data_IF_202930072347
#
_entry.id   IF_202930072347
#
_cell.length_a   1.000
_cell.length_b   1.000
_cell.length_c   1.000
_cell.angle_alpha   90.00
_cell.angle_beta   90.00
_cell.angle_gamma   90.00
#
_symmetry.space_group_name_H-M   'P 1'
#
loop_
_entity.id
_entity.type
_entity.pdbx_description
1 polymer ?
#
# COMPACT_ATOMS: atom_id res chain seq x y z
N UNK A 1 -14.61 -29.02 -32.89
CA UNK A 1 -13.51 -27.76 -32.28
C UNK A 1 -12.63 -28.27 -30.62
N UNK A 2 -11.41 -29.23 -30.56
CA UNK A 2 -10.77 -29.72 -29.07
C UNK A 2 -11.31 -28.29 -27.82
N UNK A 3 -12.10 -28.63 -26.71
CA UNK A 3 -11.99 -27.47 -25.90
C UNK A 3 -10.34 -27.56 -25.36
N UNK A 4 -10.20 -26.31 -25.51
CA UNK A 4 -8.92 -26.01 -24.53
C UNK A 4 -8.94 -26.69 -23.36
N UNK A 5 -7.93 -27.69 -22.61
CA UNK A 5 -8.08 -27.57 -21.46
C UNK A 5 -7.49 -26.88 -20.65
N UNK A 6 -8.61 -26.31 -19.35
CA UNK A 6 -8.23 -25.38 -18.59
C UNK A 6 -7.19 -25.50 -17.86
N UNK A 7 -6.43 -24.01 -18.32
CA UNK A 7 -4.92 -23.68 -17.91
C UNK A 7 -4.54 -23.95 -16.35
N UNK A 8 -3.91 -25.16 -15.89
CA UNK A 8 -4.35 -25.54 -14.32
C UNK A 8 -2.74 -24.15 -13.87
N UNK A 9 -3.04 -23.74 -13.10
CA UNK A 9 -2.33 -22.90 -11.88
C UNK A 9 -1.67 -23.60 -11.11
N UNK A 10 -0.67 -23.86 -10.36
CA UNK A 10 -0.22 -24.41 -9.53
C UNK A 10 1.06 -23.32 -8.92
N UNK A 11 0.73 -23.60 -7.49
CA UNK A 11 1.75 -22.78 -6.06
C UNK A 11 2.89 -23.02 -6.72
N UNK A 12 3.74 -22.32 -6.35
CA UNK A 12 5.26 -22.10 -5.85
C UNK A 12 5.71 -21.54 -4.91
N UNK A 13 7.22 -21.80 -4.25
CA UNK A 13 7.41 -21.90 -3.27
C UNK A 13 7.48 -20.48 -3.01
N UNK A 14 7.35 -19.40 -3.91
CA UNK A 14 7.00 -18.32 -3.48
C UNK A 14 5.67 -17.69 -3.74
N UNK A 15 4.65 -18.21 -3.68
CA UNK A 15 3.23 -17.83 -3.28
C UNK A 15 2.85 -17.89 -1.76
N UNK A 16 3.44 -18.73 -1.36
CA UNK A 16 2.88 -18.25 0.40
C UNK A 16 3.65 -16.92 1.00
N UNK A 17 4.97 -17.46 0.66
CA UNK A 17 5.54 -15.97 1.03
C UNK A 17 5.19 -14.72 0.26
N UNK A 18 4.88 -14.32 -0.49
CA UNK A 18 4.41 -13.01 -1.22
C UNK A 18 3.02 -13.01 -0.22
N UNK A 19 2.18 -13.96 -0.31
CA UNK A 19 1.24 -13.59 0.43
C UNK A 19 1.56 -13.41 1.91
N UNK A 20 2.50 -14.19 2.68
CA UNK A 20 2.73 -13.64 3.83
C UNK A 20 3.24 -12.25 4.19
N UNK A 21 4.10 -12.24 3.54
CA UNK A 21 4.78 -10.88 2.94
C UNK A 21 4.11 -9.47 2.89
N UNK A 22 3.16 -9.84 2.43
CA UNK A 22 1.89 -9.06 1.61
C UNK A 22 1.12 -8.05 3.00
N UNK A 23 0.15 -9.62 3.56
CA UNK A 23 -0.30 -9.76 5.16
C UNK A 23 0.64 -8.94 6.52
N UNK A 24 1.59 -9.11 6.39
CA UNK A 24 2.16 -8.55 7.04
C UNK A 24 2.72 -6.90 7.07
N UNK A 25 3.07 -7.01 6.09
CA UNK A 25 3.17 -5.03 5.31
C UNK A 25 1.61 -4.56 5.24
N UNK A 26 0.66 -5.11 5.24
CA UNK A 26 -0.82 -4.72 5.09
C UNK A 26 -1.08 -3.89 6.73
N UNK A 27 -0.72 -5.44 7.32
CA UNK A 27 -0.95 -4.74 9.01
C UNK A 27 -0.35 -3.41 9.64
N UNK A 28 1.15 -3.36 8.56
CA UNK A 28 2.14 -2.62 9.53
C UNK A 28 1.66 -1.28 8.81
N UNK A 29 1.16 -1.25 7.59
CA UNK A 29 0.73 -0.05 6.90
C UNK A 29 -0.82 0.49 7.40
N UNK A 30 -1.40 -0.83 8.08
CA UNK A 30 -2.75 -0.26 8.67
C UNK A 30 -2.56 0.61 9.58
N UNK A 31 -2.04 -0.13 10.30
CA UNK A 31 -1.67 0.57 11.90
C UNK A 31 -0.73 1.73 11.63
N UNK A 32 0.02 2.06 10.65
CA UNK A 32 0.59 3.43 10.41
C UNK A 32 -0.11 4.30 9.65
N UNK A 33 -0.82 4.08 8.88
CA UNK A 33 -2.32 5.27 8.56
C UNK A 33 -2.93 5.31 9.06
N UNK A 34 -3.74 4.65 10.29
CA UNK A 34 -4.53 4.59 11.16
C UNK A 34 -3.89 5.92 12.27
N UNK A 35 -2.70 5.40 12.63
CA UNK A 35 -2.16 6.79 13.20
C UNK A 35 -2.07 7.90 12.80
N UNK A 36 -1.43 8.14 11.57
CA UNK A 36 -1.08 9.32 10.98
C UNK A 36 -2.47 10.17 11.01
N UNK A 37 -3.75 9.88 10.81
CA UNK A 37 -4.67 9.60 10.91
C UNK A 37 -5.34 10.32 12.13
N UNK A 38 -4.78 9.77 13.04
CA UNK A 38 -5.34 10.02 14.30
C UNK A 38 -4.66 11.19 14.74
N UNK A 39 -2.81 11.52 14.16
CA UNK A 39 -2.38 12.91 14.99
C UNK A 39 -2.57 13.66 13.96
N UNK A 40 -3.28 13.64 12.69
CA UNK A 40 -2.88 15.10 11.76
C UNK A 40 -4.52 15.76 11.82
N UNK A 41 -4.22 16.03 12.95
CA UNK A 41 -5.39 17.59 13.46
C UNK A 41 -5.11 18.84 13.22
N UNK A 42 -6.26 19.60 13.26
CA UNK A 42 -6.05 21.31 12.95
C UNK A 42 -5.05 21.94 14.03
N UNK A 43 -5.27 21.27 15.12
CA UNK A 43 -4.45 22.38 16.18
C UNK A 43 -2.76 21.64 15.76
N UNK A 44 -2.63 20.35 15.67
CA UNK A 44 -1.01 19.86 15.08
C UNK A 44 -0.91 20.35 14.20
N UNK A 45 -1.45 20.83 13.23
CA UNK A 45 -1.18 21.24 11.78
C UNK A 45 -0.44 22.89 11.95
N UNK A 46 -1.66 23.95 12.84
CA UNK A 46 -1.69 25.17 13.35
C UNK A 46 0.03 25.33 14.04
N UNK A 47 0.11 23.94 14.68
CA UNK A 47 1.43 24.22 15.08
C UNK A 47 2.66 24.38 15.01
N UNK A 48 2.75 23.21 13.35
CA UNK A 48 3.52 22.59 12.86
C UNK A 48 4.07 23.08 11.08
N UNK A 49 2.80 23.99 11.15
CA UNK A 49 2.67 24.96 9.93
C UNK A 49 3.25 26.22 9.87
N UNK A 50 3.13 26.94 8.71
CA UNK A 50 2.77 28.16 8.73
C UNK A 50 2.05 28.84 7.92
N UNK A 51 0.75 27.47 7.67
CA UNK A 51 -0.42 27.71 7.21
C UNK A 51 -1.33 28.47 7.88
N UNK A 52 -2.41 29.11 6.93
CA UNK A 52 -3.48 29.76 7.67
C UNK A 52 -4.84 28.83 8.09
N UNK A 53 -5.92 29.49 9.03
CA UNK A 53 -6.65 28.38 9.29
C UNK A 53 -7.39 27.71 8.09
N UNK A 54 -7.32 28.44 7.52
CA UNK A 54 -8.26 28.51 6.12
C UNK A 54 -7.47 27.39 5.15
N UNK A 55 -6.48 27.36 4.96
CA UNK A 55 -5.99 26.22 4.32
C UNK A 55 -5.63 25.14 4.90
N UNK A 56 -5.92 25.20 6.11
CA UNK A 56 -5.63 23.65 7.15
C UNK A 56 -7.11 23.13 6.93
N UNK A 57 -8.49 23.92 6.84
CA UNK A 57 -9.58 23.77 7.14
C UNK A 57 -10.12 23.27 5.30
N UNK A 58 -9.44 24.13 4.33
CA UNK A 58 -9.28 23.56 2.72
C UNK A 58 -8.66 21.97 2.64
N UNK A 59 -7.48 21.89 3.72
CA UNK A 59 -6.44 20.62 3.28
C UNK A 59 -7.14 19.23 3.98
N UNK A 60 -7.67 19.16 4.81
CA UNK A 60 -7.97 18.37 6.12
C UNK A 60 -9.05 17.01 5.40
N UNK A 61 -10.31 18.01 5.02
CA UNK A 61 -11.17 17.12 3.89
C UNK A 61 -10.49 16.01 2.92
N UNK A 62 -9.66 16.36 2.15
CA UNK A 62 -9.07 16.09 0.98
C UNK A 62 -7.51 14.91 1.23
N UNK A 63 -7.05 15.08 2.53
CA UNK A 63 -6.38 14.58 3.64
C UNK A 63 -7.00 13.31 4.07
N UNK A 64 -8.24 13.62 4.72
CA UNK A 64 -9.06 12.13 5.14
C UNK A 64 -9.61 11.68 4.37
N UNK A 65 -9.77 11.89 3.79
CA UNK A 65 -10.45 10.86 2.11
C UNK A 65 -9.74 9.98 1.54
N UNK A 66 -8.48 10.29 1.18
CA UNK A 66 -6.95 9.88 0.74
C UNK A 66 -7.07 8.98 2.05
N UNK A 67 -6.34 9.55 3.10
CA UNK A 67 -5.82 8.58 3.82
C UNK A 67 -6.95 7.43 4.40
N UNK A 68 -8.61 7.93 4.88
CA UNK A 68 -9.17 6.48 4.97
C UNK A 68 -9.57 5.46 3.63
N UNK A 69 -9.13 6.30 2.16
CA UNK A 69 -9.27 4.83 1.40
C UNK A 69 -7.75 4.15 1.53
N UNK A 70 -6.43 4.51 2.19
CA UNK A 70 -5.44 3.83 1.95
C UNK A 70 -5.65 3.08 3.34
N UNK A 71 -6.38 3.87 4.63
CA UNK A 71 -6.82 2.55 5.42
C UNK A 71 -7.14 1.66 5.09
N UNK A 72 -8.49 1.57 4.46
CA UNK A 72 -8.89 0.41 3.87
C UNK A 72 -8.51 -0.53 2.78
N UNK A 73 -7.91 -0.08 2.03
CA UNK A 73 -6.87 -0.77 1.02
C UNK A 73 -6.16 -1.54 1.39
N UNK A 74 -5.16 -1.39 2.63
CA UNK A 74 -4.14 -1.72 3.35
C UNK A 74 -4.92 -2.45 4.53
N UNK A 75 -5.99 -2.81 4.94
CA UNK A 75 -6.53 -4.02 5.15
C UNK A 75 -7.22 -4.50 4.80
N UNK A 76 -7.30 -4.85 3.55
CA UNK A 76 -8.30 -5.62 2.68
C UNK A 76 -6.72 -6.13 2.12
N UNK A 77 -5.79 -5.99 2.17
CA UNK A 77 -4.37 -6.66 1.97
C UNK A 77 -4.17 -7.79 2.86
N UNK A 78 -4.61 -7.37 3.96
CA UNK A 78 -4.39 -8.47 5.43
C UNK A 78 -4.95 -9.90 4.78
N UNK A 79 -5.59 -10.29 3.87
CA UNK A 79 -7.03 -10.80 3.54
C UNK A 79 -5.75 -11.62 2.49
N UNK A 80 -4.16 -11.24 2.42
CA UNK A 80 -3.63 -11.81 0.92
C UNK A 80 -3.76 -12.92 1.40
N UNK A 81 -3.53 -13.65 2.14
CA UNK A 81 -3.64 -15.43 2.76
C UNK A 81 -4.82 -16.42 2.17
N UNK A 82 -6.00 -15.42 1.89
CA UNK A 82 -7.02 -16.29 0.93
C UNK A 82 -7.08 -16.21 -0.11
N UNK A 83 -5.57 -16.10 -1.11
CA UNK A 83 -5.52 -16.44 -2.23
C UNK A 83 -6.62 -15.97 -3.18
N UNK A 84 -6.58 -14.70 -3.15
CA UNK A 84 -7.75 -14.16 -4.49
C UNK A 84 -6.84 -13.01 -5.07
N UNK A 85 -7.24 -13.56 -6.42
CA UNK A 85 -6.84 -12.60 -7.64
C UNK A 85 -6.32 -11.10 -7.33
N UNK A 86 -8.01 -10.83 -7.00
CA UNK A 86 -8.24 -9.56 -6.98
C UNK A 86 -7.34 -8.88 -5.85
N UNK A 87 -7.62 -9.42 -4.47
CA UNK A 87 -6.36 -8.90 -3.41
C UNK A 87 -4.94 -8.72 -3.79
N UNK A 88 -4.35 -9.53 -4.95
CA UNK A 88 -2.87 -8.90 -5.11
C UNK A 88 -2.95 -7.82 -5.81
N UNK A 89 -4.09 -7.50 -6.77
CA UNK A 89 -4.27 -6.51 -7.57
C UNK A 89 -4.46 -4.99 -6.35
N UNK A 90 -5.28 -5.15 -5.47
CA UNK A 90 -5.51 -4.21 -4.88
C UNK A 90 -3.95 -4.21 -3.75
N UNK A 91 -3.49 -4.74 -3.42
CA UNK A 91 -2.56 -4.87 -2.70
C UNK A 91 -1.02 -3.95 -3.36
N UNK A 92 -1.09 -4.60 -4.45
CA UNK A 92 -0.19 -4.12 -5.92
C UNK A 92 -0.10 -2.56 -6.39
N UNK A 93 -1.18 -1.98 -6.47
CA UNK A 93 -1.75 -0.82 -6.86
C UNK A 93 -1.99 -0.13 -5.51
N UNK A 94 -2.08 -0.33 -4.71
CA UNK A 94 -2.40 0.56 -3.45
C UNK A 94 -0.65 0.96 -3.00
N UNK A 95 0.31 0.10 -3.02
CA UNK A 95 1.11 0.06 -2.55
C UNK A 95 1.96 0.80 -3.55
N UNK A 96 1.96 0.74 -5.07
CA UNK A 96 2.44 1.65 -5.72
C UNK A 96 2.05 3.21 -5.70
N UNK A 97 0.83 2.99 -5.47
CA UNK A 97 -0.14 4.64 -5.53
C UNK A 97 0.76 5.25 -4.27
N UNK A 98 0.68 4.47 -3.05
CA UNK A 98 1.47 4.96 -1.99
C UNK A 98 3.25 5.79 -1.75
N UNK A 99 4.07 4.80 -2.71
CA UNK A 99 5.14 5.47 -3.18
C UNK A 99 5.14 6.82 -3.96
N UNK A 100 4.11 6.85 -4.76
CA UNK A 100 4.04 8.25 -5.79
C UNK A 100 3.53 9.48 -4.47
N UNK A 101 2.62 9.14 -3.49
CA UNK A 101 2.65 9.52 -2.59
C UNK A 101 3.62 10.10 -1.81
N UNK A 102 4.52 9.09 -1.37
CA UNK A 102 5.89 9.40 -1.08
C UNK A 102 6.88 10.81 -1.67
N UNK A 103 7.13 10.66 -3.08
CA UNK A 103 7.62 11.40 -3.90
C UNK A 103 6.94 12.56 -3.96
N UNK A 104 5.92 12.87 -3.53
CA UNK A 104 5.52 14.11 -3.44
C UNK A 104 5.06 15.15 -2.23
N UNK A 105 5.68 14.13 -1.41
CA UNK A 105 5.86 14.60 -0.04
C UNK A 105 7.16 15.56 -0.29
N UNK A 106 7.24 17.16 0.24
CA UNK A 106 8.38 17.35 0.75
C UNK A 106 8.88 17.40 1.93
N UNK A 107 9.55 16.56 2.48
CA UNK A 107 9.58 16.72 4.06
C UNK A 107 10.35 17.70 4.38
N UNK A 108 11.39 18.56 3.46
CA UNK A 108 11.81 19.78 4.02
C UNK A 108 10.94 20.92 4.57
N UNK A 109 9.99 21.01 3.92
CA UNK A 109 8.96 21.91 3.78
C UNK A 109 7.59 22.07 4.57
N UNK A 110 7.10 20.53 4.67
CA UNK A 110 5.97 20.12 5.93
C UNK A 110 6.52 20.14 7.30
N UNK A 111 7.70 20.68 8.15
CA UNK A 111 7.97 20.48 9.10
C UNK A 111 8.22 19.31 9.97
N UNK A 112 7.98 18.07 8.93
CA UNK A 112 8.08 16.94 9.87
C UNK A 112 9.52 16.33 10.44
N UNK A 113 9.22 15.90 11.52
CA UNK A 113 10.70 15.91 12.04
C UNK A 113 10.72 14.11 12.66
N UNK A 114 11.95 13.80 12.89
CA UNK A 114 12.06 12.00 13.52
C UNK A 114 11.24 11.40 13.32
N UNK A 115 10.08 10.84 14.40
CA UNK A 115 9.17 9.49 13.88
C UNK A 115 8.56 9.87 12.60
N UNK A 116 7.84 10.85 12.51
CA UNK A 116 7.18 11.13 11.08
C UNK A 116 7.66 10.92 9.52
N UNK A 117 8.68 11.49 9.88
CA UNK A 117 9.60 11.25 8.90
C UNK A 117 10.25 10.03 8.29
N UNK A 118 10.29 8.69 9.42
CA UNK A 118 10.50 7.33 9.38
C UNK A 118 9.69 6.65 9.53
N UNK A 119 7.79 6.98 10.06
CA UNK A 119 6.57 6.42 9.59
C UNK A 119 6.71 6.48 8.43
N UNK A 120 6.67 7.85 7.69
CA UNK A 120 6.38 7.76 6.10
C UNK A 120 7.76 6.83 5.11
N UNK A 121 8.96 6.86 5.17
CA UNK A 121 9.83 5.75 4.79
C UNK A 121 9.45 4.84 5.57
N UNK A 122 8.69 4.37 6.19
CA UNK A 122 8.37 2.94 6.20
C UNK A 122 7.32 2.56 5.81
N UNK A 123 6.33 3.36 5.59
CA UNK A 123 4.39 2.87 4.75
C UNK A 123 5.02 3.13 3.73
N UNK A 124 4.91 4.23 3.19
CA UNK A 124 5.49 4.90 1.62
C UNK A 124 6.12 4.29 1.22
N UNK A 125 7.64 4.54 1.15
CA UNK A 125 9.03 3.90 1.17
C UNK A 125 8.77 2.63 1.12
N UNK A 126 8.71 2.10 1.84
CA UNK A 126 8.48 0.38 2.11
C UNK A 126 7.36 -0.04 1.13
N UNK A 127 6.51 0.71 0.41
CA UNK A 127 4.87 0.35 0.03
C UNK A 127 5.48 -0.03 -1.14
N UNK A 128 6.08 1.36 -1.54
CA UNK A 128 6.57 1.08 -2.73
C UNK A 128 7.63 0.16 -3.08
N UNK A 129 8.51 -0.36 -2.02
CA UNK A 129 9.19 -1.32 -2.45
C UNK A 129 8.62 -2.70 -2.62
N UNK A 130 7.75 -2.63 -1.76
CA UNK A 130 6.40 -4.22 -1.92
C UNK A 130 6.02 -4.26 -3.01
N UNK A 131 5.39 -2.98 -3.64
CA UNK A 131 4.75 -2.88 -5.17
C UNK A 131 5.80 -3.42 -5.87
N UNK A 132 7.08 -3.02 -5.97
CA UNK A 132 7.62 -3.21 -7.28
C UNK A 132 8.17 -4.94 -7.30
N UNK A 133 8.20 -5.63 -6.17
CA UNK A 133 7.92 -6.50 -5.43
C UNK A 133 7.32 -7.61 -6.50
N UNK A 134 6.51 -7.06 -5.72
CA UNK A 134 4.91 -8.26 -6.42
C UNK A 134 4.73 -7.86 -7.96
N UNK A 135 4.98 -6.59 -8.81
CA UNK A 135 5.23 -6.15 -9.83
C UNK A 135 6.05 -7.21 -10.39
N UNK A 136 7.57 -7.27 -9.68
CA UNK A 136 8.27 -7.73 -10.71
C UNK A 136 7.94 -9.83 -10.70
N UNK A 137 7.39 -10.05 -9.79
CA UNK A 137 7.03 -11.20 -9.37
C UNK A 137 5.78 -11.70 -10.71
N UNK A 138 4.86 -11.08 -10.82
CA UNK A 138 4.09 -10.66 -11.76
C UNK A 138 4.33 -10.51 -13.59
N UNK A 139 5.65 -10.21 -13.51
CA UNK A 139 6.10 -10.37 -14.78
C UNK A 139 6.91 -11.24 -15.07
N UNK A 140 7.36 -11.81 -14.24
CA UNK A 140 8.27 -12.96 -14.17
C UNK A 140 7.22 -14.32 -13.86
N UNK A 141 6.30 -14.39 -13.68
CA UNK A 141 5.47 -15.80 -13.49
C UNK A 141 4.10 -15.62 -14.58
N UNK A 142 3.58 -13.96 -14.73
CA UNK A 142 2.99 -13.55 -15.39
C UNK A 142 1.20 -14.37 -14.92
N UNK A 143 1.66 -14.05 -13.76
CA UNK A 143 -0.02 -14.70 -12.83
C UNK A 143 0.30 -13.44 -11.19
N UNK A 144 -1.17 -13.79 -10.45
CA UNK A 144 -0.95 -12.80 -9.09
C UNK A 144 -0.45 -13.84 -8.33
N UNK A 145 0.35 -13.22 -7.55
CA UNK A 145 0.65 -14.51 -6.35
C UNK A 145 1.76 -15.78 -7.07
N UNK A 146 2.62 -15.50 -8.27
CA UNK A 146 3.75 -15.68 -8.64
C UNK A 146 2.99 -17.80 -8.70
N UNK A 147 1.47 -17.48 -9.44
CA UNK A 147 1.53 -19.17 -9.49
C UNK A 147 2.50 -19.99 -10.69
N UNK A 148 2.43 -20.99 -11.28
CA UNK A 148 2.86 -21.35 -12.23
C UNK A 148 1.69 -21.63 -13.02
N UNK A 149 2.35 -21.24 -14.12
CA UNK A 149 0.59 -21.93 -15.35
C UNK A 149 1.40 -23.00 -15.99
N UNK A 150 0.45 -24.30 -15.96
CA UNK A 150 0.98 -25.70 -16.12
C UNK A 150 0.46 -25.64 -17.43
N UNK A 151 0.48 -26.04 -18.86
CA UNK A 151 0.00 -26.73 -20.08
C UNK A 151 -0.85 -28.16 -19.77
N UNK A 152 -2.15 -28.15 -19.99
CA UNK A 152 -2.46 -29.38 -19.37
C UNK A 152 -2.81 -30.71 -20.56
#
# INVERSE_FOLDING_TARGET
>A
MPADSPVRREPTVWTRRLQLLTAVYSVVTTVGTAIVLGYVTPEVLAERTTASAAEIDGFLPGFRAVGVTFLVLNALGIAALWNRRWIFWVAMLTNLAQAVGFFTVDFETTGMRDLAVLGTWITDGGGGLLGLVLLGFLIRYRSAWAYRRVAG
#
